data_IF_227840365798
#
_entry.id   IF_227840365798
#
_cell.length_a   1.000
_cell.length_b   1.000
_cell.length_c   1.000
_cell.angle_alpha   90.00
_cell.angle_beta   90.00
_cell.angle_gamma   90.00
#
_symmetry.space_group_name_H-M   'P 1'
#
loop_
_entity.id
_entity.type
_entity.pdbx_description
1 polymer ?
#
# COMPACT_ATOMS: atom_id res chain seq x y z
N UNK A 1 0.15 18.78 -14.98
CA UNK A 1 0.57 17.85 -15.59
C UNK A 1 1.72 18.02 -17.34
N UNK A 2 0.96 18.85 -17.65
CA UNK A 2 1.70 19.67 -18.75
C UNK A 2 2.49 20.76 -18.59
N UNK A 3 3.55 21.25 -18.85
CA UNK A 3 4.02 22.69 -19.22
C UNK A 3 4.20 22.92 -20.62
N UNK A 4 4.17 24.48 -20.90
CA UNK A 4 4.03 25.27 -22.22
C UNK A 4 4.73 25.66 -22.30
N UNK A 5 5.68 25.64 -23.26
CA UNK A 5 7.11 26.82 -23.20
C UNK A 5 6.42 27.06 -24.71
N UNK A 6 6.43 28.52 -24.53
CA UNK A 6 5.85 29.38 -25.51
C UNK A 6 7.22 30.26 -26.32
N UNK A 7 7.95 29.42 -27.16
CA UNK A 7 9.31 30.30 -27.56
C UNK A 7 9.02 31.88 -28.45
N UNK A 8 9.37 32.69 -27.65
CA UNK A 8 8.74 34.66 -28.41
C UNK A 8 10.13 35.18 -27.60
N UNK A 9 11.30 35.25 -28.43
CA UNK A 9 12.66 35.49 -28.17
C UNK A 9 12.32 36.92 -29.32
N UNK A 10 12.03 38.41 -28.52
CA UNK A 10 11.77 39.63 -29.45
C UNK A 10 13.36 39.48 -29.83
N UNK A 11 13.87 40.12 -31.50
CA UNK A 11 14.76 41.01 -31.36
C UNK A 11 14.31 41.28 -32.85
N UNK A 12 14.26 42.68 -33.30
CA UNK A 12 14.79 43.47 -34.67
C UNK A 12 14.47 43.54 -36.01
N UNK A 13 14.24 44.43 -36.86
CA UNK A 13 14.57 44.59 -37.67
C UNK A 13 13.81 44.51 -39.14
N UNK A 14 12.94 45.63 -39.97
CA UNK A 14 13.72 45.94 -40.95
C UNK A 14 12.44 45.77 -42.27
N UNK A 15 11.84 46.36 -42.92
CA UNK A 15 11.75 46.71 -44.31
C UNK A 15 10.41 46.50 -44.83
N UNK A 16 10.24 47.36 -46.37
CA UNK A 16 8.77 47.50 -46.87
C UNK A 16 8.35 46.29 -48.27
N UNK A 17 7.10 46.61 -47.90
CA UNK A 17 6.73 46.30 -49.38
C UNK A 17 7.11 45.01 -50.44
N UNK A 18 5.32 44.32 -50.45
CA UNK A 18 5.20 44.33 -52.17
C UNK A 18 3.41 43.73 -52.13
N UNK A 19 2.76 44.47 -53.23
CA UNK A 19 1.07 44.09 -53.08
C UNK A 19 1.31 42.33 -53.82
N UNK A 20 0.06 41.80 -53.81
CA UNK A 20 -0.94 41.08 -54.76
C UNK A 20 -1.06 39.99 -54.63
N UNK A 21 -2.62 39.62 -54.38
CA UNK A 21 -3.76 38.62 -55.24
C UNK A 21 -3.35 37.62 -54.34
N UNK A 22 -4.55 37.01 -53.76
CA UNK A 22 -5.54 35.70 -54.06
C UNK A 22 -4.97 34.41 -53.64
N UNK A 23 -5.25 33.64 -52.72
CA UNK A 23 -5.65 32.43 -52.66
C UNK A 23 -5.59 32.01 -51.18
N UNK A 24 -6.63 31.48 -50.77
CA UNK A 24 -7.48 30.75 -49.66
C UNK A 24 -6.79 31.28 -47.88
N UNK A 25 -7.62 31.34 -46.87
CA UNK A 25 -6.98 31.49 -45.81
C UNK A 25 -6.40 30.39 -45.44
N UNK A 26 -4.96 30.31 -45.50
CA UNK A 26 -4.38 28.93 -44.91
C UNK A 26 -5.19 28.90 -43.32
N UNK A 27 -5.31 28.36 -43.22
CA UNK A 27 -5.50 27.86 -41.45
C UNK A 27 -4.17 27.99 -40.47
N UNK A 28 -3.94 29.29 -40.32
CA UNK A 28 -2.29 29.54 -39.39
C UNK A 28 -2.75 28.96 -38.58
N UNK A 29 -2.22 27.73 -37.95
CA UNK A 29 -1.76 26.92 -36.89
C UNK A 29 -1.56 27.38 -36.23
N UNK A 30 -1.73 27.53 -34.99
CA UNK A 30 -0.54 28.50 -33.74
C UNK A 30 0.31 27.34 -33.67
N UNK A 31 1.97 28.09 -33.05
CA UNK A 31 3.01 27.80 -33.14
C UNK A 31 2.91 25.70 -32.45
N UNK A 32 3.32 25.30 -32.91
CA UNK A 32 3.08 23.54 -32.30
C UNK A 32 3.99 24.03 -31.15
N UNK A 33 2.93 23.84 -29.56
CA UNK A 33 3.04 23.63 -28.69
C UNK A 33 3.81 22.20 -28.05
N UNK A 34 4.91 22.43 -28.09
CA UNK A 34 5.59 21.52 -27.38
C UNK A 34 5.23 21.05 -25.80
N UNK A 35 4.57 19.97 -25.63
CA UNK A 35 4.17 19.69 -24.35
C UNK A 35 5.05 18.93 -23.81
N UNK A 36 5.65 19.47 -22.64
CA UNK A 36 6.44 18.53 -21.86
C UNK A 36 5.84 18.00 -20.30
N UNK A 37 6.30 16.58 -20.11
CA UNK A 37 5.88 16.10 -18.97
C UNK A 37 6.41 16.64 -17.55
N UNK A 38 5.71 17.37 -16.77
CA UNK A 38 5.98 17.43 -15.11
C UNK A 38 7.10 16.43 -14.83
N UNK A 39 8.18 16.54 -13.58
CA UNK A 39 7.97 15.43 -12.53
C UNK A 39 6.99 14.66 -11.87
N UNK A 40 5.99 15.29 -11.87
CA UNK A 40 4.78 14.64 -11.46
C UNK A 40 3.88 14.02 -12.05
N UNK A 41 3.67 14.63 -13.73
CA UNK A 41 3.24 13.43 -14.77
C UNK A 41 3.36 12.55 -15.68
N UNK A 42 5.20 12.45 -15.17
CA UNK A 42 5.93 11.64 -15.25
C UNK A 42 5.86 10.07 -14.29
N UNK A 43 5.36 11.06 -13.04
CA UNK A 43 5.41 9.77 -11.71
C UNK A 43 3.99 9.63 -11.67
N UNK A 44 3.53 10.16 -12.45
CA UNK A 44 1.80 9.46 -12.62
C UNK A 44 1.69 8.39 -13.55
N UNK A 45 2.39 8.57 -14.57
CA UNK A 45 2.43 7.60 -15.75
C UNK A 45 2.58 6.18 -15.07
N UNK A 46 3.98 6.53 -14.86
CA UNK A 46 5.11 5.71 -13.71
C UNK A 46 4.35 4.60 -13.03
N UNK A 47 3.75 5.54 -11.99
CA UNK A 47 2.62 4.77 -11.01
C UNK A 47 1.54 4.04 -11.06
N UNK A 48 1.10 4.29 -12.57
CA UNK A 48 -0.17 3.60 -12.79
C UNK A 48 -1.36 4.37 -11.76
N UNK A 49 -1.48 5.77 -11.51
CA UNK A 49 -2.30 6.06 -10.82
C UNK A 49 -3.44 6.89 -11.31
N UNK A 50 -4.55 6.87 -11.75
CA UNK A 50 -5.25 8.00 -11.82
C UNK A 50 -4.86 9.33 -11.72
N UNK A 51 -5.11 10.24 -13.20
CA UNK A 51 -4.71 11.87 -12.63
C UNK A 51 -5.44 12.23 -11.16
N UNK A 52 -7.01 12.27 -10.91
CA UNK A 52 -7.36 12.56 -9.91
C UNK A 52 -6.88 12.12 -8.62
N UNK A 53 -6.49 10.56 -8.36
CA UNK A 53 -6.09 9.88 -7.45
C UNK A 53 -4.54 10.04 -7.61
N UNK A 54 -3.49 10.47 -7.91
CA UNK A 54 -2.36 10.99 -7.76
C UNK A 54 -2.45 12.25 -7.38
N UNK A 55 -2.98 13.01 -7.69
CA UNK A 55 -3.03 14.95 -7.07
C UNK A 55 -3.21 14.44 -5.50
N UNK A 56 -4.82 13.66 -5.14
CA UNK A 56 -4.92 13.58 -3.60
C UNK A 56 -4.11 12.68 -3.07
N UNK A 57 -3.18 11.88 -3.34
CA UNK A 57 -1.99 11.38 -2.97
C UNK A 57 -1.04 12.16 -2.74
N UNK A 58 -0.71 12.85 -3.97
CA UNK A 58 0.56 13.72 -3.51
C UNK A 58 -0.29 14.94 -2.93
N UNK A 59 -0.96 15.56 -2.46
CA UNK A 59 -0.93 16.55 -1.44
C UNK A 59 -1.35 15.46 -0.28
N UNK A 60 -1.58 14.29 0.16
CA UNK A 60 -1.69 13.74 1.33
C UNK A 60 0.37 13.45 1.93
N UNK A 61 0.92 13.34 0.87
CA UNK A 61 2.51 12.93 1.03
C UNK A 61 2.81 13.84 1.38
N UNK A 62 2.54 15.51 0.64
CA UNK A 62 3.03 16.60 0.89
C UNK A 62 2.89 17.39 2.52
N UNK A 63 1.97 16.88 3.05
CA UNK A 63 1.10 17.68 4.36
C UNK A 63 2.28 16.05 5.04
N UNK A 64 2.35 14.76 5.04
CA UNK A 64 2.43 14.06 5.61
C UNK A 64 4.44 14.43 5.51
N UNK A 65 5.20 15.08 4.96
CA UNK A 65 6.78 15.59 4.58
C UNK A 65 6.26 16.50 5.58
N UNK A 66 5.58 17.61 6.40
CA UNK A 66 6.33 18.39 6.79
C UNK A 66 5.39 18.11 8.53
N UNK A 67 5.27 16.62 8.70
CA UNK A 67 5.14 16.28 9.97
C UNK A 67 4.60 14.50 10.16
N UNK A 68 5.81 13.84 9.99
CA UNK A 68 5.53 12.88 9.71
C UNK A 68 5.12 11.79 11.58
N UNK A 69 4.49 11.05 11.68
CA UNK A 69 4.41 10.34 12.98
C UNK A 69 4.58 9.31 12.69
N UNK A 70 6.00 8.65 12.93
CA UNK A 70 6.07 7.46 13.19
C UNK A 70 6.18 6.82 14.26
N UNK A 71 5.99 7.08 15.53
CA UNK A 71 5.32 6.63 16.74
C UNK A 71 4.79 5.50 16.26
N UNK A 72 3.73 5.19 15.60
CA UNK A 72 3.18 4.13 15.25
C UNK A 72 3.11 3.74 13.67
N UNK A 73 2.63 3.00 12.96
CA UNK A 73 2.69 3.00 11.95
C UNK A 73 1.46 2.97 11.11
N UNK A 74 0.27 3.37 11.90
CA UNK A 74 -0.68 3.77 11.73
C UNK A 74 -1.17 5.06 10.16
N UNK A 75 -0.03 6.08 10.34
CA UNK A 75 0.14 6.92 9.11
C UNK A 75 0.44 6.40 8.33
N UNK A 76 1.90 6.26 8.11
CA UNK A 76 2.26 5.14 6.49
C UNK A 76 0.94 4.17 6.25
N UNK A 77 0.16 3.59 7.45
CA UNK A 77 -0.57 2.75 7.14
C UNK A 77 -1.77 3.35 5.94
N UNK A 78 -1.72 4.45 6.45
CA UNK A 78 -2.89 5.50 6.10
C UNK A 78 -2.79 5.98 4.91
N UNK A 79 -1.71 6.79 4.52
CA UNK A 79 -1.28 6.61 3.24
C UNK A 79 -0.90 5.58 2.10
N UNK A 80 -0.79 4.38 2.36
CA UNK A 80 -0.86 3.45 1.69
C UNK A 80 -2.31 2.49 1.76
N UNK A 81 -3.33 3.51 2.66
CA UNK A 81 -5.04 3.24 2.10
C UNK A 81 -5.68 3.54 0.82
N UNK A 82 -6.32 3.13 0.10
CA UNK A 82 -6.63 3.97 -0.97
C UNK A 82 -8.36 4.33 -0.16
N UNK A 83 -8.71 5.77 -0.55
CA UNK A 83 -9.98 6.51 -0.48
C UNK A 83 -10.79 4.94 -0.93
N UNK A 84 -10.98 4.55 -2.52
CA UNK A 84 -11.58 3.88 -2.62
C UNK A 84 -11.83 2.55 -2.23
N UNK A 85 -11.60 1.82 -1.00
CA UNK A 85 -11.10 0.74 -0.28
C UNK A 85 -12.30 0.09 0.26
N UNK A 86 -13.96 0.72 0.03
CA UNK A 86 -14.97 0.61 0.13
C UNK A 86 -15.42 -0.27 0.95
N UNK A 87 -14.97 -0.12 2.36
CA UNK A 87 -15.12 -0.66 3.53
C UNK A 87 -15.81 1.11 4.47
N UNK A 88 -17.31 0.15 4.34
CA UNK A 88 -18.07 0.57 5.27
C UNK A 88 -18.11 0.85 6.82
N UNK A 89 -17.92 1.63 7.14
CA UNK A 89 -17.83 1.62 9.19
C UNK A 89 -19.25 1.33 9.44
N UNK A 90 -19.36 0.27 11.06
CA UNK A 90 -20.36 0.48 11.48
C UNK A 90 -19.73 1.72 12.63
N UNK A 91 -20.98 3.40 12.11
CA UNK A 91 -20.17 4.65 12.59
C UNK A 91 -20.34 4.59 14.60
N UNK A 92 -21.50 3.95 15.00
CA UNK A 92 -20.77 3.42 16.53
C UNK A 92 -19.85 2.85 16.89
N UNK A 93 -19.77 1.64 16.10
CA UNK A 93 -18.31 0.51 16.71
C UNK A 93 -17.50 1.25 16.22
N UNK A 94 -17.48 2.00 14.80
CA UNK A 94 -15.87 3.18 14.79
C UNK A 94 -16.05 4.31 15.97
N UNK A 95 -16.84 4.64 16.22
CA UNK A 95 -17.17 5.66 17.23
C UNK A 95 -16.26 4.90 18.67
N UNK A 96 -16.85 3.72 19.38
CA UNK A 96 -16.05 3.32 20.57
C UNK A 96 -15.01 3.00 19.99
N UNK A 97 -14.54 2.22 18.90
CA UNK A 97 -13.10 2.01 18.71
C UNK A 97 -12.09 3.11 18.56
N UNK A 98 -12.36 4.34 18.13
CA UNK A 98 -11.66 5.73 18.52
C UNK A 98 -11.69 6.28 19.33
N UNK A 99 -12.81 6.05 20.51
CA UNK A 99 -12.28 6.43 21.84
C UNK A 99 -11.77 5.58 22.79
N UNK A 100 -11.44 4.53 22.32
CA UNK A 100 -10.46 3.62 23.41
C UNK A 100 -9.15 3.76 22.38
N UNK A 101 -8.41 4.40 21.36
CA UNK A 101 -7.54 4.63 20.54
C UNK A 101 -6.33 4.85 21.56
N UNK A 102 -4.87 4.72 22.13
CA UNK A 102 -4.00 5.00 22.46
C UNK A 102 -3.81 6.35 22.43
N UNK A 103 -2.93 7.20 23.00
CA UNK A 103 -2.78 9.03 22.64
C UNK A 103 -1.89 8.88 21.15
N UNK A 104 -0.82 8.38 21.22
CA UNK A 104 -0.01 7.81 19.99
C UNK A 104 -0.98 7.81 18.89
N UNK A 105 -1.95 6.92 18.67
CA UNK A 105 -2.86 6.87 17.79
C UNK A 105 -3.96 7.85 17.38
N UNK A 106 -4.17 8.60 18.51
CA UNK A 106 -5.13 9.34 18.13
C UNK A 106 -4.48 10.75 17.82
N UNK A 107 -2.76 10.95 18.53
CA UNK A 107 -2.40 11.85 17.44
C UNK A 107 -2.02 11.82 15.92
N UNK A 108 -2.31 10.22 15.36
CA UNK A 108 -2.27 10.29 13.85
C UNK A 108 -3.99 10.88 13.03
N UNK A 109 -4.90 10.63 14.51
CA UNK A 109 -5.84 10.65 13.71
C UNK A 109 -6.06 12.25 13.39
N UNK A 110 -5.48 12.89 14.89
CA UNK A 110 -5.84 13.98 14.49
C UNK A 110 -4.72 14.83 13.52
N UNK A 111 -4.24 14.41 13.13
CA UNK A 111 -2.90 14.87 12.00
C UNK A 111 -3.56 14.60 10.74
N UNK A 112 -4.37 13.41 10.86
CA UNK A 112 -5.24 13.33 9.51
C UNK A 112 -6.32 13.98 8.98
N UNK A 113 -7.04 14.68 10.00
CA UNK A 113 -8.13 15.23 10.50
C UNK A 113 -9.37 14.44 10.64
N UNK A 114 -9.18 13.35 11.82
CA UNK A 114 -10.12 12.68 11.78
C UNK A 114 -10.90 13.62 12.95
N UNK A 115 -12.63 13.71 12.67
CA UNK A 115 -13.17 14.43 13.61
C UNK A 115 -14.08 13.50 14.84
N UNK A 116 -13.90 13.77 15.92
CA UNK A 116 -14.60 13.24 17.08
C UNK A 116 -15.88 13.90 17.22
N UNK A 117 -16.02 14.78 16.67
CA UNK A 117 -17.83 15.33 16.32
C UNK A 117 -18.38 14.86 15.28
N UNK A 118 -17.70 14.56 14.06
CA UNK A 118 -17.65 14.05 13.10
C UNK A 118 -18.23 12.85 13.36
N UNK A 119 -17.76 11.96 13.61
CA UNK A 119 -18.00 10.60 14.34
C UNK A 119 -19.26 10.22 15.18
N UNK A 120 -19.26 11.14 16.37
CA UNK A 120 -20.69 11.49 17.23
C UNK A 120 -22.09 11.64 16.30
N UNK A 121 -21.62 12.69 15.62
CA UNK A 121 -22.93 13.11 14.66
C UNK A 121 -23.11 11.74 13.63
N UNK A 122 -22.35 11.18 12.70
CA UNK A 122 -22.75 9.99 11.74
C UNK A 122 -23.21 8.55 12.69
N UNK A 123 -22.45 8.44 13.80
CA UNK A 123 -23.33 7.26 14.86
C UNK A 123 -24.47 7.94 15.63
N UNK A 124 -24.94 9.11 15.58
CA UNK A 124 -26.48 9.51 15.34
C UNK A 124 -27.55 9.57 14.39
N UNK A 125 -27.20 9.04 13.23
CA UNK A 125 -27.24 9.06 11.87
C UNK A 125 -28.01 10.17 11.55
N UNK A 126 -27.00 11.05 12.09
CA UNK A 126 -27.44 12.78 11.83
C UNK A 126 -26.94 12.89 10.03
N UNK A 127 -28.01 13.47 9.30
CA UNK A 127 -28.01 13.64 7.72
C UNK A 127 -27.64 15.13 7.37
N UNK A 128 -27.94 16.09 8.36
CA UNK A 128 -27.67 17.34 7.46
C UNK A 128 -26.44 17.94 7.44
N UNK A 129 -25.92 19.13 7.26
CA UNK A 129 -24.88 20.03 7.17
C UNK A 129 -24.33 20.30 8.55
N UNK A 130 -23.21 19.45 8.37
CA UNK A 130 -22.19 19.87 9.20
C UNK A 130 -21.69 21.04 9.88
N UNK A 131 -23.16 21.27 10.52
CA UNK A 131 -22.74 23.08 11.24
C UNK A 131 -21.03 23.53 11.58
N UNK A 132 -20.67 24.51 11.05
CA UNK A 132 -19.32 25.24 12.16
C UNK A 132 -18.55 23.88 11.61
N UNK A 133 -17.59 23.91 10.79
CA UNK A 133 -16.29 23.42 10.75
C UNK A 133 -15.59 24.76 10.30
N UNK A 134 -14.26 24.32 11.18
CA UNK A 134 -13.15 25.57 10.89
C UNK A 134 -12.92 25.71 9.59
N UNK A 135 -12.74 26.46 8.56
CA UNK A 135 -12.22 27.15 7.41
C UNK A 135 -11.40 26.12 7.33
N UNK A 136 -10.75 24.82 7.50
CA UNK A 136 -9.18 24.63 7.10
C UNK A 136 -9.13 23.65 6.21
N UNK A 137 -8.18 24.39 5.01
CA UNK A 137 -7.37 23.51 4.28
C UNK A 137 -8.25 22.81 2.88
N UNK A 138 -8.83 23.96 2.21
CA UNK A 138 -8.86 23.69 0.85
C UNK A 138 -9.49 25.18 -0.14
N UNK A 139 -8.21 25.44 -1.18
CA UNK A 139 -8.82 26.95 -1.81
C UNK A 139 -9.59 27.09 -2.59
N UNK A 140 -11.06 27.07 -2.36
CA UNK A 140 -12.02 27.54 -2.92
C UNK A 140 -12.31 29.16 -2.65
N UNK A 141 -12.78 29.22 -3.98
CA UNK A 141 -12.67 30.90 -3.92
C UNK A 141 -14.09 31.18 -2.83
N UNK A 142 -14.35 32.69 -2.32
CA UNK A 142 -15.09 33.51 -1.47
C UNK A 142 -15.92 33.31 -2.46
N UNK A 143 -17.17 32.74 -1.94
CA UNK A 143 -18.30 33.11 -2.41
C UNK A 143 -19.00 31.73 -3.54
N UNK A 144 -18.44 30.65 -3.75
CA UNK A 144 -18.94 29.18 -4.44
C UNK A 144 -19.96 28.78 -3.52
N UNK A 145 -21.10 28.59 -3.72
CA UNK A 145 -21.79 27.97 -2.52
C UNK A 145 -21.02 25.99 -2.86
N UNK A 146 -20.50 25.78 -2.12
CA UNK A 146 -19.75 24.80 -1.94
C UNK A 146 -20.60 23.61 -1.40
N UNK A 147 -21.75 22.76 -2.75
CA UNK A 147 -22.75 21.53 -1.77
C UNK A 147 -22.17 20.77 -0.55
N UNK A 148 -22.90 21.67 1.04
CA UNK A 148 -22.36 20.83 2.13
C UNK A 148 -22.74 19.33 2.25
N UNK A 149 -23.61 19.33 1.18
CA UNK A 149 -22.99 17.30 0.63
C UNK A 149 -21.83 16.96 0.39
N UNK A 150 -21.17 17.36 -1.17
CA UNK A 150 -19.78 17.60 -1.15
C UNK A 150 -18.74 17.28 -0.49
N UNK A 151 -18.81 18.18 0.36
CA UNK A 151 -18.01 18.29 1.78
C UNK A 151 -17.92 17.48 2.43
N UNK A 152 -19.48 17.41 2.93
CA UNK A 152 -19.62 16.22 4.04
C UNK A 152 -19.40 14.70 3.23
N UNK A 153 -19.54 13.98 2.29
CA UNK A 153 -18.89 13.60 1.51
C UNK A 153 -17.48 13.18 1.71
N UNK A 154 -16.90 14.32 1.32
CA UNK A 154 -15.26 14.24 1.21
C UNK A 154 -14.75 14.36 2.88
N UNK A 155 -15.83 14.41 3.76
CA UNK A 155 -15.03 14.27 5.46
C UNK A 155 -15.24 12.90 5.71
N UNK A 156 -16.59 12.51 4.97
CA UNK A 156 -17.16 10.90 5.32
C UNK A 156 -16.39 9.87 4.50
N UNK A 157 -15.40 10.02 3.68
CA UNK A 157 -14.59 9.33 2.76
C UNK A 157 -13.68 9.47 3.48
N UNK A 158 -12.71 10.35 4.04
CA UNK A 158 -11.82 10.51 5.09
C UNK A 158 -11.83 9.64 6.04
N UNK A 159 -12.69 9.69 7.12
CA UNK A 159 -13.37 8.82 8.00
C UNK A 159 -13.30 7.42 7.67
N UNK A 160 -13.66 6.78 6.69
CA UNK A 160 -14.07 5.46 5.88
C UNK A 160 -12.44 4.91 5.58
N UNK A 161 -11.98 5.79 4.93
CA UNK A 161 -10.53 5.57 4.65
C UNK A 161 -9.53 5.35 5.83
N UNK A 162 -9.34 5.90 7.24
CA UNK A 162 -8.78 5.99 8.25
C UNK A 162 -9.53 4.08 9.18
N UNK A 163 -10.95 4.18 8.82
CA UNK A 163 -11.54 3.01 9.42
C UNK A 163 -10.38 2.15 8.76
N UNK A 164 -10.59 1.47 7.51
CA UNK A 164 -10.02 0.68 6.61
C UNK A 164 -8.29 1.03 7.42
N UNK A 165 -7.42 1.75 7.11
CA UNK A 165 -6.38 1.66 7.72
C UNK A 165 -5.90 1.10 9.74
N UNK A 166 -7.51 1.41 10.21
CA UNK A 166 -6.71 0.91 11.16
C UNK A 166 -7.31 -0.73 11.36
N UNK A 167 -8.21 -1.19 10.56
CA UNK A 167 -7.98 -2.92 10.12
C UNK A 167 -6.88 -3.04 9.23
N UNK A 168 -6.36 -2.50 8.47
CA UNK A 168 -5.12 -3.28 7.84
C UNK A 168 -3.56 -2.82 9.05
N UNK A 169 -3.99 -2.12 9.72
CA UNK A 169 -2.82 -1.50 10.80
C UNK A 169 -2.93 -3.03 11.84
N UNK A 170 -4.28 -3.46 12.42
CA UNK A 170 -4.38 -4.70 13.04
C UNK A 170 -3.50 -5.67 12.27
N UNK A 171 -3.84 -6.08 10.80
CA UNK A 171 -3.37 -7.10 10.09
C UNK A 171 -2.52 -6.84 10.11
N UNK A 172 -1.53 -5.81 9.69
CA UNK A 172 0.21 -6.33 9.10
C UNK A 172 0.71 -6.26 10.73
N UNK A 173 -0.39 -5.39 12.18
CA UNK A 173 0.45 -5.78 13.51
C UNK A 173 0.25 -7.41 13.53
N UNK A 174 -0.31 -8.51 13.13
CA UNK A 174 0.11 -9.61 12.85
C UNK A 174 -1.09 -10.38 13.38
N UNK A 175 -2.20 -9.96 13.26
CA UNK A 175 -3.61 -10.05 14.93
C UNK A 175 -4.12 -11.36 13.50
N UNK A 176 -4.69 -12.20 14.07
CA UNK A 176 -5.50 -13.17 13.05
C UNK A 176 -6.73 -12.87 12.71
N UNK A 177 -7.17 -13.08 11.29
CA UNK A 177 -7.88 -12.20 10.19
C UNK A 177 -9.22 -12.49 10.80
N UNK A 178 -9.68 -13.62 11.26
CA UNK A 178 -10.71 -14.10 12.08
C UNK A 178 -10.99 -12.90 12.94
N UNK A 179 -10.15 -12.33 13.93
CA UNK A 179 -10.70 -11.78 15.37
C UNK A 179 -10.65 -10.18 14.36
N UNK A 180 -9.53 -9.81 13.76
CA UNK A 180 -9.69 -8.51 12.55
C UNK A 180 -11.12 -8.66 12.20
N UNK A 181 -11.85 -9.68 11.66
CA UNK A 181 -13.06 -9.75 11.04
C UNK A 181 -14.30 -9.58 11.70
N UNK A 182 -14.08 -9.96 13.12
CA UNK A 182 -15.08 -10.06 13.63
C UNK A 182 -15.07 -8.35 14.68
N UNK A 183 -13.85 -7.86 15.06
CA UNK A 183 -13.32 -6.86 15.91
C UNK A 183 -14.11 -5.42 15.09
N UNK A 184 -13.88 -5.57 13.50
CA UNK A 184 -14.26 -4.70 12.50
C UNK A 184 -15.67 -4.77 12.11
N UNK A 185 -16.34 -5.92 12.46
CA UNK A 185 -17.74 -6.30 11.52
C UNK A 185 -17.57 -6.56 10.12
N UNK A 186 -16.68 -6.81 9.71
CA UNK A 186 -16.05 -6.68 8.38
C UNK A 186 -16.20 -8.23 7.61
N UNK A 187 -16.34 -8.81 6.59
CA UNK A 187 -16.32 -10.00 6.32
C UNK A 187 -15.34 -10.37 5.92
N UNK A 188 -14.11 -11.54 5.84
CA UNK A 188 -13.40 -12.11 5.82
C UNK A 188 -12.56 -11.94 4.60
N UNK A 189 -13.70 -12.02 3.34
CA UNK A 189 -13.08 -11.68 2.35
C UNK A 189 -13.01 -10.32 1.51
N UNK A 190 -13.41 -9.07 2.73
CA UNK A 190 -13.21 -7.80 2.39
C UNK A 190 -12.25 -7.37 2.55
N UNK A 191 -11.99 -8.14 3.69
CA UNK A 191 -10.55 -7.93 4.64
C UNK A 191 -9.60 -8.14 3.59
N UNK A 192 -9.68 -9.42 3.16
CA UNK A 192 -8.72 -9.97 2.29
C UNK A 192 -8.10 -9.15 1.01
N UNK A 193 -9.23 -8.81 0.24
CA UNK A 193 -9.58 -7.72 -0.85
C UNK A 193 -8.65 -6.47 -0.34
N UNK A 194 -8.90 -5.50 0.54
CA UNK A 194 -8.37 -4.46 0.91
C UNK A 194 -7.02 -5.11 1.39
N UNK A 195 -6.53 -6.02 1.74
CA UNK A 195 -5.07 -6.09 2.10
C UNK A 195 -4.36 -6.17 0.63
N UNK A 196 -5.37 -6.79 0.00
CA UNK A 196 -4.55 -6.80 -1.68
C UNK A 196 -4.38 -5.43 -2.56
N UNK A 197 -5.63 -4.78 -2.29
CA UNK A 197 -5.66 -3.31 -3.19
C UNK A 197 -4.62 -2.37 -1.77
N UNK A 198 -4.24 -2.48 -0.90
CA UNK A 198 -3.67 -1.69 -0.21
C UNK A 198 -2.35 -2.49 -0.74
N UNK A 199 -1.51 -3.60 -0.41
CA UNK A 199 -0.28 -3.69 -0.87
C UNK A 199 -0.07 -3.08 -2.11
N UNK A 200 -0.88 -2.61 -3.15
CA UNK A 200 -1.17 -2.77 -4.71
C UNK A 200 -0.73 -1.41 -4.34
N UNK A 201 -1.62 -0.49 -3.69
CA UNK A 201 -1.64 0.93 -3.97
C UNK A 201 -0.04 1.11 -3.06
N UNK A 202 0.37 0.56 -2.35
CA UNK A 202 1.60 0.95 -1.85
C UNK A 202 2.91 0.83 -2.67
N UNK A 203 2.93 0.21 -3.49
CA UNK A 203 3.54 0.08 -4.81
C UNK A 203 3.75 1.08 -5.54
N UNK A 204 2.39 1.17 -5.73
CA UNK A 204 1.77 2.60 -6.45
C UNK A 204 2.42 3.97 -6.44
N UNK A 205 1.84 4.09 -4.68
CA UNK A 205 2.06 5.05 -4.18
C UNK A 205 4.14 5.41 -3.59
N UNK A 206 4.89 4.60 -4.03
CA UNK A 206 6.06 4.01 -3.79
C UNK A 206 6.67 4.50 -5.09
N UNK A 207 6.11 4.01 -6.03
CA UNK A 207 6.80 4.35 -7.48
C UNK A 207 6.36 5.82 -7.80
N UNK A 208 5.42 6.41 -7.02
CA UNK A 208 4.95 8.07 -7.07
C UNK A 208 6.41 8.76 -6.70
N UNK A 209 7.00 8.81 -5.20
CA UNK A 209 7.67 8.99 -4.67
C UNK A 209 8.81 9.32 -5.10
N UNK A 210 9.47 7.67 -5.86
CA UNK A 210 10.83 7.64 -6.32
C UNK A 210 10.81 8.64 -7.87
N UNK A 211 9.82 8.75 -8.26
CA UNK A 211 9.49 9.58 -9.44
C UNK A 211 10.05 11.35 -9.13
N UNK A 212 9.13 11.73 -8.09
CA UNK A 212 9.30 12.54 -7.43
C UNK A 212 10.51 13.08 -6.82
N UNK A 213 11.22 11.51 -6.63
CA UNK A 213 12.69 12.08 -5.84
C UNK A 213 12.63 12.27 -4.27
N UNK A 214 11.53 11.87 -3.97
CA UNK A 214 11.56 11.71 -2.28
C UNK A 214 11.53 10.21 -1.96
N UNK A 215 13.16 9.80 -1.89
CA UNK A 215 13.43 8.67 -1.54
C UNK A 215 13.53 8.18 -0.10
N UNK A 216 13.28 8.95 0.98
CA UNK A 216 13.06 8.62 1.92
C UNK A 216 11.97 8.41 2.30
N UNK A 217 10.94 8.69 1.57
CA UNK A 217 9.10 8.36 1.55
C UNK A 217 9.46 7.37 0.72
N UNK A 218 9.54 6.96 -0.02
CA UNK A 218 9.35 5.41 -1.11
C UNK A 218 10.15 4.57 0.22
N UNK A 219 11.08 4.44 1.11
CA UNK A 219 11.77 3.93 1.45
C UNK A 219 11.07 3.17 2.80
N UNK A 220 9.87 4.02 3.06
CA UNK A 220 9.23 3.55 4.20
C UNK A 220 8.28 2.72 3.45
N UNK A 221 7.81 3.11 2.34
CA UNK A 221 6.54 2.18 1.91
C UNK A 221 7.50 0.85 1.39
N UNK A 222 8.55 1.12 1.53
CA UNK A 222 8.95 -0.53 1.25
C UNK A 222 9.17 -1.17 2.06
N UNK A 223 9.94 -0.84 3.30
CA UNK A 223 9.65 -1.59 4.78
C UNK A 223 7.96 -2.00 4.70
N UNK A 224 7.17 -1.74 4.47
CA UNK A 224 5.46 -1.68 4.85
C UNK A 224 4.77 -2.35 3.64
N UNK A 225 5.21 -2.92 2.12
CA UNK A 225 4.59 -3.34 1.19
C UNK A 225 4.69 -5.01 1.44
N UNK A 226 5.93 -5.74 2.01
CA UNK A 226 5.68 -6.87 2.58
C UNK A 226 4.75 -7.67 3.81
N UNK A 227 4.30 -6.57 4.39
CA UNK A 227 3.41 -6.88 5.96
C UNK A 227 2.24 -6.07 5.27
N UNK A 228 1.40 -5.79 4.17
CA UNK A 228 0.08 -5.23 3.66
C UNK A 228 0.53 -6.52 2.69
N UNK A 229 1.50 -7.48 2.31
CA UNK A 229 0.73 -8.22 1.20
C UNK A 229 0.50 -9.85 1.61
N UNK A 230 1.39 -9.96 2.98
CA UNK A 230 1.41 -11.13 3.51
C UNK A 230 0.83 -11.04 4.76
N UNK A 231 1.27 -9.99 5.99
CA UNK A 231 0.63 -9.91 7.09
C UNK A 231 1.61 -10.40 7.74
N UNK A 232 2.69 -10.57 7.95
CA UNK A 232 4.33 -11.34 8.42
C UNK A 232 4.73 -9.83 8.56
N UNK A 233 6.07 -10.40 9.04
CA UNK A 233 7.14 -9.37 9.59
C UNK A 233 8.29 -10.26 8.20
N UNK A 234 8.98 -8.93 7.68
CA UNK A 234 9.86 -9.07 6.82
C UNK A 234 10.73 -10.25 6.83
N UNK A 235 11.08 -10.47 8.32
CA UNK A 235 12.16 -12.18 8.68
C UNK A 235 11.12 -13.51 7.95
N UNK A 236 9.50 -13.21 8.09
CA UNK A 236 8.87 -14.46 7.48
C UNK A 236 8.29 -14.41 6.18
N UNK A 237 8.85 -13.48 5.53
CA UNK A 237 8.64 -13.05 3.67
C UNK A 237 9.19 -14.23 3.03
N UNK A 238 10.24 -14.94 3.25
CA UNK A 238 11.14 -15.91 2.73
C UNK A 238 10.28 -17.38 2.39
N UNK A 239 9.76 -17.14 4.15
CA UNK A 239 9.50 -18.30 4.21
C UNK A 239 7.44 -18.35 3.69
N UNK A 240 7.21 -17.38 3.42
CA UNK A 240 5.73 -17.65 3.14
C UNK A 240 5.53 -17.83 1.64
N UNK A 241 6.99 -17.46 0.71
CA UNK A 241 7.22 -18.41 -0.61
C UNK A 241 6.88 -19.75 -0.52
N UNK A 242 7.52 -20.59 0.38
CA UNK A 242 7.57 -21.91 0.35
C UNK A 242 5.82 -22.58 0.03
N UNK A 243 5.58 -23.18 -0.86
CA UNK A 243 4.30 -23.65 -1.03
C UNK A 243 3.50 -24.65 0.39
N UNK A 244 2.69 -23.64 1.03
CA UNK A 244 1.84 -23.73 1.68
C UNK A 244 1.94 -23.06 2.97
N UNK A 245 3.14 -22.10 3.19
CA UNK A 245 3.21 -21.40 4.33
C UNK A 245 2.72 -20.80 4.08
N UNK A 246 1.77 -20.62 5.51
CA UNK A 246 0.53 -19.32 5.64
C UNK A 246 1.31 -18.32 6.21
N UNK A 247 1.19 -17.05 6.64
CA UNK A 247 1.50 -15.67 7.69
C UNK A 247 1.66 -16.71 8.57
N UNK A 248 0.67 -17.30 9.89
CA UNK A 248 0.17 -17.99 10.62
C UNK A 248 1.21 -19.33 10.83
N UNK A 249 1.66 -19.64 9.56
CA UNK A 249 3.33 -20.73 9.82
C UNK A 249 4.25 -20.13 9.99
N UNK A 250 4.67 -19.29 8.28
CA UNK A 250 5.49 -18.73 8.87
C UNK A 250 5.90 -17.90 10.61
N UNK A 251 5.09 -17.64 11.36
CA UNK A 251 5.18 -17.17 12.61
C UNK A 251 5.58 -18.67 13.61
N UNK A 252 4.90 -19.58 13.38
CA UNK A 252 5.16 -20.79 14.38
C UNK A 252 6.46 -21.05 13.30
N UNK A 253 6.91 -21.07 12.53
CA UNK A 253 7.98 -21.26 12.06
C UNK A 253 9.49 -20.49 13.02
N UNK A 254 9.23 -19.13 12.67
CA UNK A 254 10.06 -18.02 13.17
C UNK A 254 10.31 -18.31 14.57
N UNK A 255 9.25 -18.09 15.82
CA UNK A 255 8.59 -18.06 16.74
C UNK A 255 9.75 -19.61 17.16
N UNK A 256 10.17 -20.70 16.54
CA UNK A 256 10.70 -21.81 17.16
C UNK A 256 12.19 -21.84 16.15
N UNK A 257 12.41 -20.71 15.61
CA UNK A 257 14.22 -20.48 15.49
C UNK A 257 14.45 -20.76 13.96
N UNK A 258 13.19 -21.20 13.53
CA UNK A 258 13.42 -21.28 11.59
C UNK A 258 13.41 -20.61 11.17
N UNK A 259 13.94 -19.57 10.98
CA UNK A 259 14.21 -18.08 10.59
C UNK A 259 14.08 -18.26 8.63
N UNK A 260 15.05 -18.92 8.66
CA UNK A 260 15.70 -19.13 6.76
C UNK A 260 14.38 -20.36 6.34
N UNK A 261 14.80 -19.84 4.46
CA UNK A 261 14.09 -21.44 3.89
C UNK A 261 15.65 -22.51 4.10
N UNK A 262 16.52 -21.93 4.25
CA UNK A 262 17.73 -22.95 4.68
C UNK A 262 17.18 -23.89 5.92
N UNK A 263 17.11 -23.33 6.93
CA UNK A 263 17.09 -23.87 8.45
C UNK A 263 15.79 -24.48 8.24
N UNK A 264 14.23 -24.55 7.29
CA UNK A 264 13.40 -25.27 7.01
C UNK A 264 13.58 -26.66 6.71
N UNK A 265 13.90 -26.31 5.11
CA UNK A 265 15.07 -27.39 4.43
C UNK A 265 15.34 -28.55 4.73
N UNK A 266 16.15 -28.18 5.80
CA UNK A 266 17.45 -29.07 6.66
C UNK A 266 16.91 -29.45 8.14
N UNK A 267 15.51 -28.73 8.52
CA UNK A 267 14.69 -29.41 9.47
C UNK A 267 13.99 -30.82 9.52
N UNK A 268 14.18 -31.36 10.19
CA UNK A 268 13.20 -32.92 10.48
C UNK A 268 11.42 -32.65 10.05
N UNK A 269 11.03 -33.50 9.37
CA UNK A 269 9.98 -33.47 9.35
C UNK A 269 8.98 -33.51 10.51
N UNK A 270 9.83 -34.52 11.42
CA UNK A 270 9.17 -34.55 12.87
C UNK A 270 9.01 -33.26 13.83
N UNK A 271 10.29 -32.04 13.63
CA UNK A 271 10.17 -30.84 14.49
C UNK A 271 9.23 -30.24 13.80
N UNK A 272 8.94 -30.10 12.91
CA UNK A 272 8.05 -29.07 11.74
C UNK A 272 6.93 -29.36 11.94
N UNK A 273 6.72 -30.79 12.32
CA UNK A 273 5.16 -31.38 12.56
C UNK A 273 4.66 -30.77 14.08
N UNK A 274 5.44 -30.86 15.05
CA UNK A 274 5.25 -30.35 16.33
C UNK A 274 5.14 -28.97 16.18
N UNK A 275 5.35 -28.10 16.01
CA UNK A 275 5.53 -26.71 15.32
C UNK A 275 3.72 -26.57 14.89
N UNK A 276 3.83 -27.08 13.71
CA UNK A 276 2.56 -26.86 13.37
C UNK A 276 0.93 -27.61 14.39
N UNK A 277 0.98 -28.75 15.12
CA UNK A 277 0.57 -29.44 16.41
C UNK A 277 -0.02 -28.01 17.23
N UNK A 278 1.33 -27.20 17.85
CA UNK A 278 0.87 -26.22 18.78
C UNK A 278 0.10 -25.14 17.77
N UNK A 279 -0.12 -25.06 16.45
CA UNK A 279 -0.42 -23.88 15.85
C UNK A 279 -2.34 -24.57 15.89
N UNK A 280 -2.22 -25.72 15.65
CA UNK A 280 -3.90 -26.53 15.26
C UNK A 280 -4.59 -26.72 16.68
N UNK A 281 -3.79 -26.74 17.45
CA UNK A 281 -4.13 -26.66 19.15
C UNK A 281 -5.17 -25.70 19.43
N UNK A 282 -4.64 -24.52 19.26
CA UNK A 282 -5.63 -22.75 19.15
C UNK A 282 -6.73 -23.34 18.58
N UNK A 283 -7.07 -23.64 17.51
CA UNK A 283 -8.14 -23.63 16.49
C UNK A 283 -9.06 -24.24 16.90
N UNK A 284 -8.71 -25.51 17.62
CA UNK A 284 -10.04 -26.59 17.91
C UNK A 284 -10.16 -27.07 19.84
N UNK A 285 -11.35 -26.11 19.73
CA UNK A 285 -12.25 -26.06 20.83
C UNK A 285 -13.20 -27.38 20.76
N UNK A 286 -12.85 -28.34 19.97
CA UNK A 286 -13.52 -29.88 19.52
C UNK A 286 -12.95 -30.71 20.14
N UNK A 287 -13.65 -31.43 21.37
CA UNK A 287 -12.96 -32.63 21.63
C UNK A 287 -13.79 -33.99 20.93
N UNK A 288 -13.39 -34.24 19.74
CA UNK A 288 -13.60 -35.42 19.16
C UNK A 288 -12.08 -36.08 18.78
N UNK A 289 -11.98 -37.41 19.54
CA UNK A 289 -10.74 -38.39 19.02
C UNK A 289 -10.16 -38.91 17.82
N UNK A 290 -11.58 -39.28 17.36
CA UNK A 290 -11.41 -39.11 16.14
C UNK A 290 -11.04 -38.46 14.56
N UNK A 291 -11.07 -36.99 15.55
CA UNK A 291 -11.27 -35.80 14.66
C UNK A 291 -9.86 -35.07 15.05
N UNK A 292 -8.81 -35.42 15.64
CA UNK A 292 -7.57 -35.31 16.69
C UNK A 292 -6.49 -36.00 15.55
N UNK A 293 -7.08 -37.12 15.70
CA UNK A 293 -6.14 -38.75 14.61
C UNK A 293 -6.53 -37.89 13.09
N UNK A 294 -7.29 -37.61 12.87
CA UNK A 294 -7.69 -37.58 11.36
C UNK A 294 -7.13 -36.10 10.76
N UNK A 295 -6.28 -35.02 11.97
CA UNK A 295 -6.24 -33.59 12.46
C UNK A 295 -4.27 -34.08 11.97
N UNK A 296 -4.10 -35.06 13.03
CA UNK A 296 -2.92 -35.43 13.45
C UNK A 296 -2.02 -35.95 11.58
N UNK A 297 -2.28 -36.74 10.89
CA UNK A 297 -2.00 -37.24 9.59
C UNK A 297 -2.22 -36.20 8.70
N UNK A 298 -3.40 -35.39 8.60
CA UNK A 298 -2.69 -33.74 8.05
C UNK A 298 -1.78 -33.03 7.94
N UNK A 299 -1.54 -32.66 9.52
CA UNK A 299 -0.77 -31.92 10.40
C UNK A 299 0.72 -32.42 9.34
N UNK A 300 0.99 -34.07 9.61
CA UNK A 300 2.16 -34.57 9.25
C UNK A 300 2.55 -34.97 7.83
N UNK A 301 1.16 -34.63 6.75
CA UNK A 301 1.15 -34.42 5.43
C UNK A 301 1.98 -32.55 5.16
N UNK A 302 1.07 -32.37 5.70
CA UNK A 302 1.53 -31.09 5.46
C UNK A 302 3.04 -30.64 6.03
N UNK A 303 3.29 -30.91 6.73
CA UNK A 303 4.95 -31.01 7.32
C UNK A 303 5.69 -31.36 6.23
N UNK A 304 5.26 -32.37 5.60
CA UNK A 304 6.24 -33.12 4.38
C UNK A 304 6.20 -32.12 3.64
N UNK A 305 5.18 -32.12 3.42
CA UNK A 305 4.82 -31.19 2.05
C UNK A 305 5.47 -29.83 2.20
N UNK A 306 6.11 -28.91 3.38
CA UNK A 306 6.57 -27.60 3.75
C UNK A 306 7.83 -28.21 3.29
N UNK A 307 8.81 -29.24 4.42
CA UNK A 307 10.12 -29.43 3.87
C UNK A 307 10.71 -30.09 3.06
N UNK A 308 9.69 -30.32 1.95
CA UNK A 308 9.79 -30.65 0.53
C UNK A 308 9.71 -29.82 -0.32
N UNK A 309 8.95 -28.36 0.14
CA UNK A 309 8.61 -27.09 -1.15
C UNK A 309 10.12 -26.36 -0.55
N UNK A 310 10.26 -26.35 0.71
CA UNK A 310 11.61 -25.82 1.65
C UNK A 310 12.79 -26.52 0.40
N UNK A 311 12.78 -27.82 0.33
CA UNK A 311 14.69 -28.29 -0.33
C UNK A 311 13.86 -27.53 -1.82
N UNK A 312 13.02 -27.70 -3.12
CA UNK A 312 12.50 -27.32 -3.73
C UNK A 312 12.75 -25.87 -4.25
N UNK A 313 12.69 -25.34 -3.26
CA UNK A 313 13.02 -23.66 -2.81
C UNK A 313 14.08 -23.23 -3.42
N UNK A 314 15.08 -24.16 -1.73
CA UNK A 314 16.16 -23.91 -2.06
C UNK A 314 17.41 -24.63 -2.98
N UNK A 315 17.00 -25.49 -3.61
CA UNK A 315 17.52 -25.79 -5.19
C UNK A 315 17.46 -25.14 -6.21
N UNK A 316 15.97 -24.19 -6.18
CA UNK A 316 16.08 -23.07 -7.24
C UNK A 316 16.81 -21.72 -6.93
N UNK A 317 17.04 -21.52 -5.81
CA UNK A 317 17.75 -20.06 -5.21
C UNK A 317 19.48 -19.90 -5.23
N UNK A 318 19.77 -21.92 -5.33
CA UNK A 318 21.30 -22.04 -5.49
C UNK A 318 21.35 -22.18 -7.22
N UNK A 319 20.46 -22.92 -7.84
CA UNK A 319 20.38 -22.68 -9.14
C UNK A 319 20.68 -21.00 -9.94
N UNK A 320 20.08 -20.22 -9.57
CA UNK A 320 20.03 -19.12 -9.45
C UNK A 320 21.62 -17.88 -9.28
N UNK A 321 21.67 -18.66 -8.43
CA UNK A 321 22.62 -17.69 -7.88
C UNK A 321 24.22 -18.88 -9.02
N UNK A 322 24.13 -19.65 -9.38
CA UNK A 322 25.30 -20.33 -9.77
C UNK A 322 25.39 -19.28 -11.41
N UNK A 323 24.36 -19.51 -12.30
CA UNK A 323 23.71 -18.84 -13.39
C UNK A 323 23.93 -17.71 -13.39
N UNK A 324 23.74 -16.69 -11.91
CA UNK A 324 24.32 -15.61 -12.11
C UNK A 324 25.86 -15.27 -11.93
N UNK A 325 26.54 -16.00 -11.14
CA UNK A 325 27.85 -16.12 -10.88
C UNK A 325 28.52 -16.64 -12.73
N UNK A 326 28.03 -17.68 -13.27
CA UNK A 326 28.50 -17.53 -14.52
C UNK A 326 28.25 -16.32 -15.80
N UNK A 327 27.15 -15.81 -15.51
CA UNK A 327 26.29 -14.63 -16.64
C UNK A 327 27.97 -13.53 -16.22
N UNK A 328 28.16 -13.28 -14.32
CA UNK A 328 29.33 -12.45 -14.36
C UNK A 328 30.60 -12.58 -14.84
N UNK A 329 31.20 -13.89 -14.73
CA UNK A 329 32.07 -14.48 -15.18
C UNK A 329 32.16 -13.88 -16.44
N UNK A 330 31.50 -14.47 -17.08
CA UNK A 330 31.30 -14.56 -18.81
C UNK A 330 31.38 -12.71 -19.36
N UNK A 331 30.81 -12.10 -18.24
CA UNK A 331 30.58 -10.57 -18.71
C UNK A 331 31.68 -10.11 -18.19
N UNK A 332 33.01 -10.36 -17.36
CA UNK A 332 34.24 -10.03 -16.51
C UNK A 332 35.31 -10.20 -17.76
N UNK A 333 35.14 -11.84 -18.60
CA UNK A 333 35.85 -12.14 -19.53
C UNK A 333 35.41 -11.05 -20.61
N UNK A 334 34.01 -10.85 -21.18
CA UNK A 334 34.06 -9.79 -22.62
C UNK A 334 35.04 -8.92 -22.39
N UNK A 335 35.00 -8.08 -20.98
CA UNK A 335 35.22 -6.80 -21.01
C UNK A 335 37.66 -6.78 -20.79
N UNK A 336 37.89 -7.78 -20.47
CA UNK A 336 39.25 -8.38 -20.43
C UNK A 336 39.56 -8.66 -22.05
N UNK A 337 38.64 -9.19 -22.92
CA UNK A 337 38.82 -9.32 -24.03
C UNK A 337 38.74 -8.08 -25.01
N UNK A 338 38.27 -7.26 -24.75
CA UNK A 338 37.68 -5.75 -25.66
C UNK A 338 38.76 -4.85 -25.45
N UNK A 339 39.63 -4.93 -24.38
CA UNK A 339 40.59 -4.28 -24.09
C UNK A 339 42.17 -4.28 -24.39
N UNK A 340 42.57 -4.60 -25.73
CA UNK A 340 43.34 -5.26 -25.98
C UNK A 340 43.16 -4.84 -28.04
#
# INVERSE_FOLDING_TARGET
>A
MVRVDSAASMDGLQASEVVAAAGAPARRHPPQATLLSTPLGDGVVHSSLRPAEALSVFEDLQKARKGLRLDTELHLIFLATPASSGLEPDWPRFLSYYERLQPRDRAVADAVGVSHNFLVKQSMGHRGPLGDLPATGGGAPPGAPTDWRQERERIAALHRRFWAALALRELAAEAAPSRVAAAFAVPRGALQALQGLAATYCGMVRQLCERLRWHEMAALFDCLTPRLNFGVCPEGQPLCRIAGVYPARARALLEAGLTTVEAVANASVASVEVILRKLSQFESHRSDAEAARRQEVVVRQTAMKIVRGAQDRLGELLQNLEDEAEEEQLRVRRAISGTG
#
